data_IF_876786970767
#
_entry.id   IF_876786970767
#
_cell.length_a   1.000
_cell.length_b   1.000
_cell.length_c   1.000
_cell.angle_alpha   90.00
_cell.angle_beta   90.00
_cell.angle_gamma   90.00
#
_symmetry.space_group_name_H-M   'P 1'
#
loop_
_entity.id
_entity.type
_entity.pdbx_description
1 polymer ?
2 non-polymer ?
3 non-polymer ?
4 water ?
#
# COMPACT_ATOMS: atom_id res chain seq x y z
N UNK A 2 4.43 -8.14 15.92
CA UNK A 2 4.40 -9.19 14.86
C UNK A 2 3.04 -9.37 14.15
N UNK A 3 3.08 -9.98 12.95
CA UNK A 3 1.92 -10.02 12.06
C UNK A 3 1.02 -11.24 12.23
N UNK A 4 -0.30 -11.02 12.29
CA UNK A 4 -1.29 -12.07 12.37
C UNK A 4 -2.12 -12.21 11.11
N UNK A 5 -2.46 -13.45 10.77
CA UNK A 5 -3.25 -13.75 9.59
C UNK A 5 -4.74 -13.57 9.89
N UNK A 6 -5.33 -12.54 9.28
CA UNK A 6 -6.75 -12.26 9.40
C UNK A 6 -7.58 -12.83 8.24
N UNK A 7 -6.89 -13.25 7.18
CA UNK A 7 -7.47 -13.95 6.04
C UNK A 7 -6.31 -14.57 5.24
N UNK A 8 -6.59 -15.50 4.33
CA UNK A 8 -5.50 -16.13 3.55
C UNK A 8 -4.64 -15.08 2.84
N UNK A 9 -3.34 -15.23 3.03
CA UNK A 9 -2.35 -14.24 2.62
C UNK A 9 -2.71 -12.77 2.92
N UNK A 10 -3.34 -12.56 4.07
CA UNK A 10 -3.67 -11.22 4.53
C UNK A 10 -3.33 -11.07 6.01
N UNK A 11 -2.27 -10.33 6.27
CA UNK A 11 -1.66 -10.22 7.58
C UNK A 11 -1.83 -8.80 8.13
N UNK A 12 -2.01 -8.70 9.45
CA UNK A 12 -2.22 -7.44 10.14
C UNK A 12 -1.37 -7.39 11.42
N UNK A 13 -0.76 -6.24 11.64
CA UNK A 13 0.09 -6.03 12.79
C UNK A 13 -0.76 -6.14 14.06
N UNK A 14 -0.37 -7.03 14.96
CA UNK A 14 -1.08 -7.25 16.23
C UNK A 14 -1.21 -5.95 17.03
N UNK A 15 -2.38 -5.77 17.63
CA UNK A 15 -2.70 -4.48 18.22
C UNK A 15 -1.95 -4.16 19.52
N UNK A 16 -1.23 -5.13 20.09
CA UNK A 16 -0.33 -4.87 21.24
C UNK A 16 1.03 -4.27 20.84
N UNK A 17 1.39 -4.38 19.57
CA UNK A 17 2.65 -3.82 19.07
C UNK A 17 2.65 -2.28 19.15
N UNK A 18 3.79 -1.71 19.52
CA UNK A 18 3.88 -0.27 19.80
C UNK A 18 3.59 0.59 18.58
N UNK A 19 3.98 0.14 17.39
CA UNK A 19 3.60 0.80 16.11
C UNK A 19 2.10 0.78 15.91
N UNK A 20 1.47 -0.35 16.23
CA UNK A 20 0.02 -0.43 16.15
C UNK A 20 -0.62 0.59 17.08
N UNK A 21 -0.11 0.72 18.29
CA UNK A 21 -0.69 1.67 19.24
C UNK A 21 -0.39 3.11 18.78
N UNK A 22 0.80 3.36 18.26
CA UNK A 22 1.10 4.70 17.72
C UNK A 22 0.13 5.09 16.63
N UNK A 23 -0.21 4.14 15.75
CA UNK A 23 -1.04 4.44 14.59
C UNK A 23 -2.48 4.66 15.00
N UNK A 24 -2.96 3.83 15.92
CA UNK A 24 -4.27 4.01 16.51
C UNK A 24 -4.37 5.36 17.21
N UNK A 25 -3.31 5.77 17.88
CA UNK A 25 -3.29 7.02 18.66
C UNK A 25 -3.22 8.24 17.73
N UNK A 26 -2.44 8.17 16.66
CA UNK A 26 -2.11 9.35 15.88
C UNK A 26 -2.89 9.50 14.60
N UNK A 27 -3.44 8.43 14.04
CA UNK A 27 -4.19 8.55 12.78
C UNK A 27 -5.38 9.49 12.97
N UNK A 28 -5.58 10.34 11.98
CA UNK A 28 -6.69 11.29 11.94
C UNK A 28 -7.46 11.10 10.63
N UNK A 29 -8.78 11.14 10.72
CA UNK A 29 -9.63 11.01 9.55
C UNK A 29 -10.64 12.15 9.51
N UNK A 30 -11.13 12.48 8.33
CA UNK A 30 -12.03 13.61 8.13
C UNK A 30 -13.25 13.22 7.29
N UNK A 31 -14.38 13.84 7.62
CA UNK A 31 -15.66 13.68 6.89
C UNK A 31 -15.58 14.44 5.58
N UNK A 32 -16.49 14.17 4.64
CA UNK A 32 -16.50 14.86 3.35
C UNK A 32 -16.35 16.37 3.37
N UNK A 33 -17.02 17.06 4.31
CA UNK A 33 -16.93 18.52 4.39
C UNK A 33 -15.54 19.04 4.78
N UNK A 34 -14.74 18.24 5.50
CA UNK A 34 -13.36 18.61 5.86
C UNK A 34 -12.31 17.83 5.05
N UNK A 35 -12.67 17.34 3.86
CA UNK A 35 -11.79 16.44 3.09
C UNK A 35 -11.95 16.61 1.57
N UNK A 36 -10.97 16.13 0.81
CA UNK A 36 -10.96 16.28 -0.65
C UNK A 36 -11.70 15.20 -1.40
N UNK A 37 -12.28 14.20 -0.71
CA UNK A 37 -12.88 13.08 -1.41
C UNK A 37 -14.19 12.64 -0.75
N UNK A 38 -15.12 12.20 -1.58
CA UNK A 38 -16.42 11.76 -1.09
C UNK A 38 -16.43 10.32 -0.55
N UNK A 39 -15.72 10.10 0.56
CA UNK A 39 -15.73 8.87 1.35
C UNK A 39 -16.05 9.26 2.79
N UNK A 40 -16.64 8.36 3.59
CA UNK A 40 -17.11 8.76 4.92
C UNK A 40 -15.94 9.02 5.87
N UNK A 41 -14.85 8.30 5.70
CA UNK A 41 -13.68 8.54 6.52
C UNK A 41 -12.42 8.63 5.66
N UNK A 42 -11.95 9.86 5.47
CA UNK A 42 -10.72 10.10 4.74
C UNK A 42 -9.56 10.07 5.73
N UNK A 43 -8.74 9.02 5.68
CA UNK A 43 -7.54 8.89 6.51
C UNK A 43 -6.41 9.81 6.04
N UNK A 44 -6.12 10.82 6.83
CA UNK A 44 -5.17 11.86 6.44
C UNK A 44 -3.75 11.39 6.70
N UNK A 45 -2.99 11.18 5.63
CA UNK A 45 -1.63 10.64 5.74
C UNK A 45 -0.71 11.59 6.50
N UNK A 46 -1.04 12.87 6.50
CA UNK A 46 -0.22 13.84 7.20
C UNK A 46 -0.29 13.67 8.71
N UNK A 47 -1.35 13.04 9.21
CA UNK A 47 -1.45 12.69 10.64
C UNK A 47 -0.35 11.71 11.05
N UNK A 48 0.14 10.95 10.07
CA UNK A 48 1.28 10.05 10.28
C UNK A 48 2.64 10.74 10.00
N UNK A 49 2.77 11.44 8.88
CA UNK A 49 4.05 12.10 8.60
C UNK A 49 4.40 13.24 9.55
N UNK A 50 3.37 13.83 10.21
CA UNK A 50 3.58 14.91 11.18
C UNK A 50 3.91 14.41 12.58
N UNK A 51 3.79 13.10 12.79
CA UNK A 51 4.15 12.45 14.04
C UNK A 51 5.50 11.75 13.88
N UNK A 52 6.58 12.40 14.30
CA UNK A 52 7.92 11.81 14.12
C UNK A 52 8.06 10.40 14.74
N UNK A 53 7.41 10.18 15.86
CA UNK A 53 7.48 8.89 16.54
C UNK A 53 6.82 7.79 15.67
N UNK A 54 5.68 8.11 15.06
CA UNK A 54 4.96 7.14 14.25
C UNK A 54 5.71 6.86 12.94
N UNK A 55 6.10 7.92 12.24
CA UNK A 55 6.88 7.78 11.04
C UNK A 55 8.12 6.93 11.29
N UNK A 56 8.83 7.17 12.38
CA UNK A 56 10.05 6.43 12.69
C UNK A 56 9.74 4.97 12.97
N UNK A 57 8.67 4.71 13.72
CA UNK A 57 8.24 3.36 14.03
C UNK A 57 7.88 2.57 12.76
N UNK A 58 7.27 3.22 11.78
CA UNK A 58 6.93 2.56 10.51
C UNK A 58 8.23 2.16 9.81
N UNK A 59 9.12 3.13 9.71
CA UNK A 59 10.43 2.96 9.10
C UNK A 59 11.21 1.82 9.74
N UNK A 60 11.36 1.88 11.05
CA UNK A 60 12.08 0.85 11.76
C UNK A 60 11.42 -0.52 11.56
N UNK A 61 10.11 -0.58 11.65
CA UNK A 61 9.43 -1.84 11.51
C UNK A 61 9.67 -2.46 10.14
N UNK A 62 9.48 -1.68 9.07
CA UNK A 62 9.54 -2.25 7.73
C UNK A 62 10.99 -2.50 7.32
N UNK A 63 11.92 -1.65 7.75
CA UNK A 63 13.33 -1.86 7.44
C UNK A 63 13.82 -3.15 8.09
N UNK A 64 13.49 -3.39 9.35
CA UNK A 64 13.92 -4.62 10.00
C UNK A 64 13.26 -5.83 9.34
N UNK A 65 11.99 -5.71 8.98
CA UNK A 65 11.29 -6.76 8.26
C UNK A 65 12.04 -7.17 6.99
N UNK A 66 12.38 -6.22 6.12
CA UNK A 66 13.03 -6.54 4.84
C UNK A 66 14.52 -6.89 4.95
N UNK A 67 15.17 -6.39 5.99
CA UNK A 67 16.54 -6.80 6.28
C UNK A 67 16.63 -8.27 6.66
N UNK A 68 15.69 -8.76 7.46
CA UNK A 68 15.75 -10.14 7.91
C UNK A 68 14.94 -11.06 7.01
N UNK A 69 14.35 -10.52 5.95
CA UNK A 69 13.65 -11.37 4.98
C UNK A 69 14.62 -12.01 3.99
N UNK A 70 14.35 -13.28 3.65
CA UNK A 70 15.17 -14.06 2.72
C UNK A 70 14.26 -14.82 1.75
N UNK A 71 14.46 -14.71 0.44
CA UNK A 71 15.37 -13.72 -0.18
C UNK A 71 14.96 -12.28 0.11
N UNK A 72 15.93 -11.37 0.14
CA UNK A 72 15.64 -9.96 0.35
C UNK A 72 14.97 -9.34 -0.88
N UNK A 73 14.08 -8.38 -0.65
CA UNK A 73 13.54 -7.56 -1.74
C UNK A 73 14.66 -6.84 -2.49
N UNK A 74 14.50 -6.68 -3.79
CA UNK A 74 15.46 -5.94 -4.60
C UNK A 74 14.97 -4.52 -4.92
N UNK A 75 13.68 -4.27 -4.80
CA UNK A 75 13.07 -2.99 -5.20
C UNK A 75 11.86 -2.72 -4.32
N UNK A 76 11.62 -1.43 -4.05
CA UNK A 76 10.35 -0.96 -3.51
C UNK A 76 9.65 -0.12 -4.57
N UNK A 77 8.38 -0.43 -4.83
CA UNK A 77 7.56 0.30 -5.76
C UNK A 77 6.47 1.01 -4.96
N UNK A 78 6.51 2.33 -4.94
CA UNK A 78 5.53 3.12 -4.20
C UNK A 78 4.56 3.81 -5.12
N UNK A 79 3.32 3.96 -4.64
CA UNK A 79 2.20 4.48 -5.44
C UNK A 79 2.02 5.99 -5.24
N UNK A 80 1.92 6.69 -6.36
CA UNK A 80 1.74 8.14 -6.40
C UNK A 80 0.42 8.50 -5.68
N UNK A 81 0.41 9.44 -4.73
CA UNK A 81 1.53 10.19 -4.21
C UNK A 81 1.90 9.72 -2.80
N UNK A 82 1.00 9.05 -2.12
CA UNK A 82 1.21 8.83 -0.69
C UNK A 82 2.16 7.68 -0.38
N UNK A 83 2.31 6.77 -1.33
CA UNK A 83 3.35 5.78 -1.27
C UNK A 83 4.73 6.39 -1.32
N UNK A 84 4.83 7.55 -1.95
CA UNK A 84 6.10 8.24 -2.05
C UNK A 84 6.59 8.67 -0.66
N UNK A 85 5.68 8.77 0.30
CA UNK A 85 6.01 9.30 1.60
C UNK A 85 6.74 8.25 2.45
N UNK A 86 6.52 6.99 2.11
CA UNK A 86 7.02 5.90 2.95
C UNK A 86 8.12 5.07 2.32
N UNK A 87 8.07 4.90 1.01
CA UNK A 87 8.99 4.03 0.31
C UNK A 87 10.47 4.40 0.41
N UNK A 88 10.82 5.63 0.04
CA UNK A 88 12.21 6.13 0.08
C UNK A 88 12.91 5.95 1.40
N UNK A 89 12.23 6.22 2.50
CA UNK A 89 12.86 6.03 3.81
C UNK A 89 13.14 4.59 4.13
N UNK A 90 12.40 3.64 3.51
CA UNK A 90 12.74 2.22 3.69
C UNK A 90 13.90 1.88 2.76
N UNK A 91 13.77 2.29 1.49
CA UNK A 91 14.69 1.89 0.42
C UNK A 91 16.10 2.40 0.70
N UNK A 92 16.19 3.61 1.26
CA UNK A 92 17.46 4.22 1.56
C UNK A 92 18.24 3.41 2.60
N UNK A 93 17.55 2.80 3.56
CA UNK A 93 18.21 1.94 4.52
C UNK A 93 18.61 0.55 3.97
N UNK A 94 17.86 0.02 3.01
CA UNK A 94 18.09 -1.30 2.43
C UNK A 94 19.09 -1.29 1.27
N UNK A 95 19.38 -0.10 0.75
CA UNK A 95 20.30 0.02 -0.38
C UNK A 95 19.69 -0.51 -1.67
N UNK A 96 18.38 -0.33 -1.84
CA UNK A 96 17.68 -0.75 -3.06
C UNK A 96 16.88 0.39 -3.71
N UNK A 97 16.64 0.28 -5.02
CA UNK A 97 15.85 1.28 -5.74
C UNK A 97 14.44 1.49 -5.22
N UNK A 98 14.04 2.75 -5.19
CA UNK A 98 12.64 3.11 -5.07
C UNK A 98 12.10 3.53 -6.41
N UNK A 99 11.09 2.80 -6.86
CA UNK A 99 10.48 2.98 -8.17
C UNK A 99 9.08 3.60 -7.99
N UNK A 100 8.68 4.43 -8.94
CA UNK A 100 7.45 5.20 -8.89
C UNK A 100 6.34 4.62 -9.78
N UNK A 101 5.20 4.29 -9.18
CA UNK A 101 3.98 4.04 -9.95
C UNK A 101 3.13 5.29 -10.03
N UNK A 102 2.99 5.82 -11.24
CA UNK A 102 2.28 7.08 -11.50
C UNK A 102 1.30 7.00 -12.69
N UNK A 103 0.32 7.90 -12.75
CA UNK A 103 -0.43 8.08 -14.00
C UNK A 103 0.59 8.41 -15.11
N UNK A 104 0.32 7.96 -16.33
CA UNK A 104 1.18 8.16 -17.50
C UNK A 104 1.63 9.62 -17.72
N UNK A 105 0.73 10.57 -17.50
CA UNK A 105 1.05 11.99 -17.67
C UNK A 105 1.80 12.61 -16.48
N UNK A 106 2.27 11.79 -15.54
CA UNK A 106 3.24 12.26 -14.56
C UNK A 106 4.57 11.53 -14.70
N UNK A 107 4.60 10.43 -15.45
CA UNK A 107 5.78 9.57 -15.49
C UNK A 107 6.61 9.79 -16.76
N UNK A 108 7.93 9.70 -16.63
CA UNK A 108 8.86 9.92 -17.73
C UNK A 108 9.42 8.63 -18.32
N UNK A 109 9.75 8.70 -19.61
CA UNK A 109 10.37 7.61 -20.34
C UNK A 109 9.36 6.78 -21.10
N UNK A 110 9.84 5.64 -21.62
CA UNK A 110 9.01 4.58 -22.20
C UNK A 110 8.31 3.89 -21.02
N UNK A 111 6.97 3.87 -21.06
CA UNK A 111 6.16 3.37 -19.96
C UNK A 111 5.41 2.09 -20.30
N UNK A 112 4.98 1.42 -19.23
CA UNK A 112 4.06 0.29 -19.26
C UNK A 112 2.78 0.69 -18.50
N UNK A 113 1.59 0.52 -19.09
CA UNK A 113 0.34 0.84 -18.40
C UNK A 113 -0.43 -0.39 -17.90
N UNK A 114 -1.15 -0.18 -16.80
CA UNK A 114 -1.96 -1.22 -16.21
C UNK A 114 -3.31 -1.33 -16.96
N UNK A 115 -4.07 -2.36 -16.59
CA UNK A 115 -5.29 -2.74 -17.29
C UNK A 115 -6.34 -3.04 -16.23
N UNK A 116 -6.92 -2.00 -15.64
CA UNK A 116 -7.94 -2.19 -14.60
C UNK A 116 -9.22 -2.84 -15.09
N UNK A 117 -9.91 -3.54 -14.19
CA UNK A 117 -11.23 -4.07 -14.48
C UNK A 117 -12.29 -2.99 -14.59
N UNK A 118 -13.35 -3.35 -15.29
CA UNK A 118 -14.51 -2.51 -15.46
C UNK A 118 -15.00 -2.01 -14.10
N UNK A 119 -15.50 -0.77 -14.02
CA UNK A 119 -15.95 -0.21 -12.75
C UNK A 119 -17.26 -0.86 -12.29
N UNK A 120 -17.49 -0.88 -10.97
CA UNK A 120 -18.76 -1.42 -10.44
C UNK A 120 -19.79 -0.33 -10.08
N UNK A 121 -21.07 -0.69 -10.25
CA UNK A 121 -22.22 0.20 -10.02
C UNK A 121 -21.96 1.65 -9.57
N UNK A 122 -22.44 2.61 -10.38
CA UNK A 122 -22.27 4.05 -10.13
C UNK A 122 -20.89 4.43 -9.59
N UNK A 123 -19.97 3.49 -9.73
CA UNK A 123 -18.86 3.37 -8.82
C UNK A 123 -17.65 4.12 -9.31
N UNK A 124 -16.50 3.72 -8.77
CA UNK A 124 -15.33 4.58 -8.73
C UNK A 124 -14.27 4.31 -9.78
N UNK A 125 -14.44 4.97 -10.92
CA UNK A 125 -13.44 5.02 -12.00
C UNK A 125 -12.06 4.45 -11.63
N UNK A 126 -11.67 3.34 -12.27
CA UNK A 126 -10.32 2.80 -12.06
C UNK A 126 -9.28 3.70 -12.71
N UNK A 127 -8.11 3.78 -12.12
CA UNK A 127 -7.07 4.62 -12.65
C UNK A 127 -6.05 3.74 -13.35
N UNK A 128 -5.72 4.10 -14.57
CA UNK A 128 -4.62 3.47 -15.28
C UNK A 128 -3.31 4.08 -14.75
N UNK A 129 -2.41 3.19 -14.32
CA UNK A 129 -1.16 3.53 -13.68
C UNK A 129 -0.03 2.99 -14.52
N UNK A 130 1.18 3.52 -14.34
CA UNK A 130 2.33 3.17 -15.17
C UNK A 130 3.61 3.00 -14.35
N UNK A 131 4.55 2.23 -14.88
CA UNK A 131 5.96 2.36 -14.47
C UNK A 131 6.78 2.51 -15.75
N UNK A 132 8.03 2.91 -15.62
CA UNK A 132 8.90 2.99 -16.77
C UNK A 132 9.36 1.60 -17.13
N UNK A 133 9.39 1.32 -18.42
CA UNK A 133 9.80 0.02 -18.91
C UNK A 133 11.25 -0.18 -18.55
N UNK A 134 11.52 -1.27 -17.86
CA UNK A 134 12.86 -1.60 -17.45
C UNK A 134 13.24 -1.07 -16.10
N UNK A 135 12.32 -0.37 -15.45
CA UNK A 135 12.58 0.12 -14.08
C UNK A 135 12.66 -1.05 -13.11
N UNK A 136 11.90 -2.10 -13.43
CA UNK A 136 11.91 -3.34 -12.69
C UNK A 136 12.35 -4.45 -13.64
N UNK A 137 13.50 -5.03 -13.31
CA UNK A 137 14.12 -6.06 -14.12
C UNK A 137 13.51 -7.42 -13.89
N UNK A 138 13.89 -8.37 -14.73
CA UNK A 138 13.34 -9.71 -14.62
C UNK A 138 13.96 -10.37 -13.38
N UNK A 139 13.19 -11.19 -12.69
CA UNK A 139 13.60 -11.70 -11.38
C UNK A 139 14.05 -10.55 -10.44
N UNK A 140 13.29 -9.45 -10.44
CA UNK A 140 13.27 -8.53 -9.32
C UNK A 140 12.29 -9.11 -8.31
N UNK A 141 12.46 -8.72 -7.06
CA UNK A 141 11.51 -9.08 -6.02
C UNK A 141 11.07 -7.76 -5.40
N UNK A 142 9.80 -7.43 -5.62
CA UNK A 142 9.26 -6.09 -5.43
C UNK A 142 8.30 -6.00 -4.27
N UNK A 143 8.59 -5.11 -3.32
CA UNK A 143 7.64 -4.72 -2.30
C UNK A 143 6.83 -3.57 -2.84
N UNK A 144 5.51 -3.68 -2.82
CA UNK A 144 4.61 -2.60 -3.24
C UNK A 144 4.15 -1.87 -2.00
N UNK A 145 4.05 -0.54 -2.07
CA UNK A 145 3.68 0.22 -0.90
C UNK A 145 2.81 1.41 -1.23
N UNK A 146 1.84 1.65 -0.35
CA UNK A 146 0.93 2.80 -0.41
C UNK A 146 0.41 3.05 1.02
N UNK A 147 -0.26 4.17 1.22
CA UNK A 147 -0.73 4.49 2.54
C UNK A 147 -1.97 3.70 2.89
N UNK A 148 -2.91 3.57 1.96
CA UNK A 148 -4.16 2.88 2.26
C UNK A 148 -4.53 1.83 1.23
N UNK A 149 -4.92 0.64 1.73
CA UNK A 149 -5.51 -0.41 0.92
C UNK A 149 -6.99 -0.38 1.16
N UNK A 150 -7.75 0.00 0.13
CA UNK A 150 -9.20 0.06 0.23
C UNK A 150 -9.83 -1.04 -0.63
N UNK A 151 -10.26 -0.73 -1.85
CA UNK A 151 -10.78 -1.76 -2.75
C UNK A 151 -9.70 -2.68 -3.31
N UNK A 152 -8.48 -2.17 -3.47
CA UNK A 152 -7.41 -2.96 -4.06
C UNK A 152 -7.12 -2.66 -5.51
N UNK A 153 -7.85 -1.72 -6.11
CA UNK A 153 -7.66 -1.36 -7.50
C UNK A 153 -6.26 -0.86 -7.82
N UNK A 154 -5.73 0.03 -6.96
CA UNK A 154 -4.40 0.57 -7.12
C UNK A 154 -3.39 -0.55 -6.94
N UNK A 155 -3.56 -1.31 -5.87
CA UNK A 155 -2.71 -2.46 -5.61
C UNK A 155 -2.65 -3.41 -6.82
N UNK A 156 -3.79 -3.70 -7.43
CA UNK A 156 -3.84 -4.59 -8.57
C UNK A 156 -3.05 -4.03 -9.77
N UNK A 157 -3.06 -2.71 -9.96
CA UNK A 157 -2.26 -2.08 -11.03
C UNK A 157 -0.79 -2.36 -10.80
N UNK A 158 -0.36 -2.26 -9.54
CA UNK A 158 0.99 -2.60 -9.16
C UNK A 158 1.30 -4.06 -9.46
N UNK A 159 0.40 -4.96 -9.08
CA UNK A 159 0.60 -6.38 -9.33
C UNK A 159 0.75 -6.64 -10.82
N UNK A 160 -0.12 -6.02 -11.63
CA UNK A 160 -0.13 -6.22 -13.09
C UNK A 160 1.17 -5.70 -13.72
N UNK A 161 1.69 -4.59 -13.23
CA UNK A 161 2.92 -4.03 -13.76
C UNK A 161 4.18 -4.80 -13.36
N UNK A 162 4.20 -5.34 -12.14
CA UNK A 162 5.34 -6.12 -11.70
C UNK A 162 5.34 -7.42 -12.49
N UNK A 163 4.18 -8.05 -12.64
CA UNK A 163 4.14 -9.30 -13.41
C UNK A 163 4.45 -9.08 -14.89
N UNK A 164 3.98 -7.97 -15.46
CA UNK A 164 4.27 -7.64 -16.86
C UNK A 164 5.76 -7.41 -17.09
N UNK A 165 6.49 -7.00 -16.06
CA UNK A 165 7.93 -6.80 -16.13
C UNK A 165 8.76 -8.10 -15.98
N UNK A 166 8.09 -9.25 -15.78
CA UNK A 166 8.77 -10.50 -15.50
C UNK A 166 9.30 -10.63 -14.07
N UNK A 167 8.75 -9.86 -13.13
CA UNK A 167 9.25 -9.84 -11.76
C UNK A 167 8.29 -10.47 -10.75
N UNK A 168 8.77 -10.65 -9.53
CA UNK A 168 7.98 -11.27 -8.44
C UNK A 168 7.54 -10.17 -7.51
N UNK A 169 6.32 -10.30 -7.00
CA UNK A 169 5.87 -9.48 -5.89
C UNK A 169 6.18 -10.16 -4.59
N UNK A 170 6.92 -9.45 -3.74
CA UNK A 170 7.21 -9.90 -2.39
C UNK A 170 5.92 -9.80 -1.56
N UNK A 171 5.36 -8.59 -1.49
CA UNK A 171 4.10 -8.33 -0.82
C UNK A 171 3.64 -6.93 -1.10
N UNK A 172 2.38 -6.67 -0.81
CA UNK A 172 1.76 -5.34 -0.82
C UNK A 172 1.63 -4.87 0.62
N UNK A 173 2.24 -3.74 0.94
CA UNK A 173 2.18 -3.16 2.29
C UNK A 173 1.39 -1.86 2.21
N UNK A 174 0.48 -1.66 3.16
CA UNK A 174 -0.14 -0.38 3.41
C UNK A 174 -0.09 -0.09 4.90
N UNK A 175 -0.09 1.19 5.26
CA UNK A 175 -0.15 1.63 6.65
C UNK A 175 -1.53 1.29 7.21
N UNK A 176 -2.58 1.66 6.46
CA UNK A 176 -3.96 1.38 6.84
C UNK A 176 -4.57 0.37 5.85
N UNK A 177 -5.45 -0.50 6.36
CA UNK A 177 -6.16 -1.42 5.49
C UNK A 177 -7.63 -1.42 5.90
N UNK A 178 -8.51 -1.62 4.93
CA UNK A 178 -9.94 -1.54 5.17
C UNK A 178 -10.60 -2.89 4.89
N UNK A 179 -10.65 -3.78 5.89
CA UNK A 179 -11.15 -5.13 5.73
C UNK A 179 -12.52 -5.19 5.08
N UNK A 180 -13.41 -4.27 5.45
CA UNK A 180 -14.78 -4.29 4.95
C UNK A 180 -14.83 -4.24 3.42
N UNK A 181 -13.85 -3.61 2.79
CA UNK A 181 -13.84 -3.59 1.32
C UNK A 181 -13.27 -4.86 0.67
N UNK A 182 -12.64 -5.72 1.44
CA UNK A 182 -12.23 -7.07 1.01
C UNK A 182 -11.24 -7.11 -0.17
N UNK A 183 -10.26 -6.20 -0.18
CA UNK A 183 -9.31 -6.12 -1.30
C UNK A 183 -8.47 -7.41 -1.47
N UNK A 184 -7.95 -7.96 -0.39
CA UNK A 184 -7.08 -9.14 -0.49
C UNK A 184 -7.90 -10.32 -1.02
N UNK A 185 -9.05 -10.54 -0.41
CA UNK A 185 -9.95 -11.60 -0.81
C UNK A 185 -10.34 -11.46 -2.30
N UNK A 186 -10.66 -10.25 -2.75
CA UNK A 186 -10.98 -10.03 -4.16
C UNK A 186 -9.78 -10.25 -5.08
N UNK A 187 -8.62 -9.71 -4.75
CA UNK A 187 -7.47 -9.89 -5.61
C UNK A 187 -7.06 -11.36 -5.68
N UNK A 188 -7.25 -12.07 -4.57
CA UNK A 188 -6.90 -13.49 -4.47
C UNK A 188 -7.79 -14.45 -5.30
N UNK A 189 -9.00 -14.05 -5.64
CA UNK A 189 -9.82 -14.88 -6.52
C UNK A 189 -9.89 -14.28 -7.93
N UNK A 190 -9.42 -13.05 -8.13
CA UNK A 190 -9.55 -12.43 -9.45
C UNK A 190 -8.66 -13.12 -10.49
N UNK A 191 -9.06 -13.04 -11.76
CA UNK A 191 -8.35 -13.69 -12.85
C UNK A 191 -8.02 -15.20 -12.62
N UNK A 192 -9.00 -15.97 -12.16
CA UNK A 192 -8.82 -17.40 -11.89
C UNK A 192 -7.87 -17.76 -10.74
N UNK A 193 -7.62 -16.83 -9.83
CA UNK A 193 -6.67 -17.06 -8.76
C UNK A 193 -5.20 -16.87 -9.12
N UNK A 194 -4.93 -16.18 -10.22
CA UNK A 194 -3.57 -15.82 -10.61
C UNK A 194 -2.77 -15.12 -9.50
N UNK A 195 -3.44 -14.33 -8.67
CA UNK A 195 -2.79 -13.59 -7.58
C UNK A 195 -3.04 -14.18 -6.20
N UNK A 196 -3.40 -15.46 -6.14
CA UNK A 196 -3.72 -16.11 -4.88
C UNK A 196 -2.58 -16.03 -3.88
N UNK A 197 -1.35 -16.07 -4.38
CA UNK A 197 -0.16 -16.13 -3.53
C UNK A 197 0.46 -14.77 -3.18
N UNK A 198 -0.24 -13.68 -3.52
CA UNK A 198 0.21 -12.37 -3.15
C UNK A 198 -0.15 -12.11 -1.69
N UNK A 199 0.88 -11.84 -0.91
CA UNK A 199 0.74 -11.53 0.48
C UNK A 199 0.41 -10.04 0.66
N UNK A 200 -0.62 -9.75 1.45
CA UNK A 200 -0.96 -8.40 1.87
C UNK A 200 -0.65 -8.21 3.36
N UNK A 201 0.04 -7.10 3.66
CA UNK A 201 0.39 -6.67 4.99
C UNK A 201 -0.30 -5.34 5.23
N UNK A 202 -1.02 -5.23 6.33
CA UNK A 202 -1.53 -3.98 6.83
C UNK A 202 -0.93 -3.68 8.18
N UNK A 203 -0.75 -2.40 8.49
CA UNK A 203 -0.19 -1.99 9.76
C UNK A 203 -1.28 -1.56 10.77
N UNK A 204 -2.43 -1.15 10.26
CA UNK A 204 -3.57 -0.85 11.12
C UNK A 204 -4.85 -1.08 10.35
N UNK A 205 -5.84 -1.66 11.03
CA UNK A 205 -7.15 -1.80 10.48
C UNK A 205 -7.98 -0.57 10.72
N UNK A 206 -8.78 -0.20 9.73
CA UNK A 206 -9.68 0.93 9.83
C UNK A 206 -10.79 0.78 10.89
N UNK A 207 -11.18 -0.49 11.19
CA UNK A 207 -12.20 -0.82 12.20
C UNK A 207 -11.83 -0.37 13.61
N UNK A 208 -10.54 -0.21 13.81
CA UNK A 208 -9.96 0.19 15.07
C UNK A 208 -10.07 1.72 15.30
N UNK A 209 -10.26 2.49 14.22
CA UNK A 209 -10.39 3.95 14.31
C UNK A 209 -11.81 4.36 14.77
N UNK A 210 -11.88 5.28 15.72
CA UNK A 210 -13.15 5.72 16.31
C UNK A 210 -13.27 7.21 16.12
N UNK A 211 -14.34 7.81 16.61
CA UNK A 211 -14.47 9.27 16.48
C UNK A 211 -13.41 10.02 17.31
N UNK A 212 -12.68 9.31 18.17
CA UNK A 212 -11.50 9.85 18.86
C UNK A 212 -10.36 10.13 17.88
N UNK A 213 -10.44 9.48 16.71
CA UNK A 213 -9.57 9.75 15.57
C UNK A 213 -10.07 10.81 14.58
N UNK A 214 -11.23 11.41 14.83
CA UNK A 214 -11.84 12.37 13.90
C UNK A 214 -11.19 13.72 14.04
N UNK A 215 -10.59 14.20 12.95
CA UNK A 215 -9.91 15.47 12.90
C UNK A 215 -10.84 16.66 12.73
N UNK A 216 -12.08 16.42 12.28
CA UNK A 216 -13.06 17.50 12.01
C UNK A 216 -13.07 18.57 13.10
N UNK A 217 -13.11 19.83 12.67
CA UNK A 217 -13.20 21.00 13.56
C UNK A 217 -14.58 21.06 14.21
#
# INVERSE_FOLDING_TARGET
MSLKEIGPNSLLLEDSHSLSQLLKKNYRWYSPIFSPRNVPRFADVSSITESPETLKAIRDFLVERYRTMSPAPTHILGFDARGFLFGPMIAVELGIPFVLMRKADKNAGLLIRSEPYEKEYKEAAPEVMTIRHGSIGKNSRVVLIDDVLATGGTALSGLQLVEASGAEVVEMVSILTIPFLKAAERIHSTAGGRYKNVRFIGLLSEDVLTEANCGDLNDYTGPRVLSCSDLLVNQ
#
